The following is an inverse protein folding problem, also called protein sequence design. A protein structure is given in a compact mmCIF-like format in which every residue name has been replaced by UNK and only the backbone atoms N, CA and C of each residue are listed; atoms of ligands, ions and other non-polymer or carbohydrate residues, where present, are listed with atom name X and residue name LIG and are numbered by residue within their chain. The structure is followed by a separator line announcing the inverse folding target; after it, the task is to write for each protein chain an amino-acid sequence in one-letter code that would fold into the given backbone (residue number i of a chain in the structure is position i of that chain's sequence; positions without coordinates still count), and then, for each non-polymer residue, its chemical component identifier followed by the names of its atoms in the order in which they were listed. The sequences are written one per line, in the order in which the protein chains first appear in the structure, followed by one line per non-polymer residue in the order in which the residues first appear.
data_IF_465760008691
#
_entry.id   IF_465760008691
#
_cell.length_a   1.000
_cell.length_b   1.000
_cell.length_c   1.000
_cell.angle_alpha   90.00
_cell.angle_beta   90.00
_cell.angle_gamma   90.00
#
_symmetry.space_group_name_H-M   'P 1'
#
loop_
_entity.id
_entity.type
_entity.pdbx_description
1 polymer ?
#
# COMPACT_ATOMS: atom_id res chain seq x y z
N UNK A 1 -41.65 -15.21 10.21
CA UNK A 1 -40.68 -15.91 10.29
C UNK A 1 -39.55 -15.93 9.55
N UNK A 2 -39.26 -16.77 8.55
CA UNK A 2 -38.27 -16.67 7.42
C UNK A 2 -37.31 -15.47 7.54
N UNK A 3 -38.20 -14.70 7.39
CA UNK A 3 -37.35 -13.23 6.82
C UNK A 3 -36.98 -12.66 8.28
N UNK A 4 -37.78 -13.02 9.00
CA UNK A 4 -37.01 -12.39 10.71
C UNK A 4 -36.07 -13.20 11.22
N UNK A 5 -35.92 -14.29 10.68
CA UNK A 5 -34.63 -15.16 10.90
C UNK A 5 -33.48 -14.34 10.48
N UNK A 6 -33.98 -14.20 9.19
CA UNK A 6 -32.35 -14.24 7.88
C UNK A 6 -32.10 -12.54 8.49
N UNK A 7 -32.95 -11.62 8.86
CA UNK A 7 -32.39 -10.47 9.55
C UNK A 7 -31.63 -10.40 10.88
N UNK A 8 -32.33 -11.52 11.80
CA UNK A 8 -31.44 -11.60 13.38
C UNK A 8 -30.10 -12.03 13.00
N UNK A 9 -30.02 -13.50 11.71
CA UNK A 9 -28.26 -14.00 11.53
C UNK A 9 -27.58 -12.75 10.79
N UNK A 10 -28.51 -12.09 9.92
CA UNK A 10 -27.51 -11.05 9.31
C UNK A 10 -27.20 -9.99 11.25
N UNK A 11 -28.08 -10.00 11.80
CA UNK A 11 -27.07 -8.56 12.77
C UNK A 11 -26.54 -8.97 13.92
N UNK A 12 -26.53 -10.17 13.92
CA UNK A 12 -25.54 -11.03 14.65
C UNK A 12 -24.34 -11.49 14.41
N UNK A 13 -24.31 -11.59 12.87
CA UNK A 13 -22.94 -11.16 12.03
C UNK A 13 -22.25 -10.12 12.38
N UNK A 14 -23.23 -8.87 12.02
CA UNK A 14 -22.82 -7.44 12.14
C UNK A 14 -21.82 -8.06 13.13
N UNK A 15 -22.82 -7.55 14.21
CA UNK A 15 -22.53 -7.48 15.59
C UNK A 15 -20.92 -8.33 15.92
N UNK A 16 -21.04 -9.41 15.91
CA UNK A 16 -20.03 -10.23 15.72
C UNK A 16 -18.44 -9.57 14.66
N UNK A 17 -18.64 -9.06 13.51
CA UNK A 17 -17.18 -8.14 12.43
C UNK A 17 -17.29 -7.36 13.40
N UNK A 18 -18.17 -6.12 14.22
CA UNK A 18 -17.55 -4.99 14.82
C UNK A 18 -17.16 -5.32 15.96
N UNK A 19 -17.38 -6.17 17.08
CA UNK A 19 -16.73 -6.52 17.99
C UNK A 19 -15.42 -7.38 17.41
N UNK A 20 -15.12 -7.73 16.43
CA UNK A 20 -13.38 -8.51 16.11
C UNK A 20 -12.85 -7.93 15.60
N UNK A 21 -13.68 -6.59 15.05
CA UNK A 21 -12.50 -5.09 14.52
C UNK A 21 -12.34 -4.38 15.61
N UNK A 22 -13.04 -4.29 16.50
CA UNK A 22 -12.34 -3.51 17.67
C UNK A 22 -11.20 -4.08 18.31
N UNK A 23 -11.46 -5.59 18.65
CA UNK A 23 -10.59 -6.41 19.68
C UNK A 23 -9.15 -6.05 18.84
N UNK A 24 -9.50 -6.20 17.33
CA UNK A 24 -7.89 -6.36 16.51
C UNK A 24 -7.36 -4.97 16.51
N UNK A 25 -8.11 -3.69 16.31
CA UNK A 25 -7.56 -2.67 15.91
C UNK A 25 -7.37 -1.65 17.34
N UNK A 26 -7.90 -1.81 18.02
CA UNK A 26 -7.78 -1.34 19.21
C UNK A 26 -6.08 -2.05 19.88
N UNK A 27 -5.74 -3.05 19.65
CA UNK A 27 -4.77 -3.28 20.35
C UNK A 27 -3.50 -2.52 19.20
N UNK A 28 -3.93 -2.91 17.74
CA UNK A 28 -2.87 -2.46 16.63
C UNK A 28 -2.75 -1.22 17.05
N UNK A 29 -3.91 -0.41 17.26
CA UNK A 29 -3.34 1.25 17.06
C UNK A 29 -2.49 1.64 18.61
N UNK A 30 -2.50 0.78 19.44
CA UNK A 30 -1.61 1.06 20.62
C UNK A 30 -0.62 0.49 20.23
N UNK A 31 -0.06 -0.92 19.40
CA UNK A 31 1.02 -1.10 19.32
C UNK A 31 1.84 -0.23 18.27
N UNK A 32 1.26 0.26 16.98
CA UNK A 32 1.79 1.34 15.99
C UNK A 32 2.06 2.33 16.53
N UNK A 33 1.36 3.72 17.55
CA UNK A 33 1.43 4.29 18.19
C UNK A 33 2.24 4.45 19.24
N UNK A 34 2.86 3.43 19.96
CA UNK A 34 3.89 3.27 21.21
C UNK A 34 5.46 3.45 20.89
N UNK A 35 6.00 4.19 21.26
CA UNK A 35 7.34 4.74 21.26
C UNK A 35 7.42 5.44 19.90
N UNK A 36 6.51 5.91 19.24
CA UNK A 36 6.78 7.02 17.94
C UNK A 36 8.38 7.84 18.61
N UNK A 37 8.34 8.21 19.05
CA UNK A 37 9.19 9.75 19.47
C UNK A 37 10.25 8.69 19.68
N UNK A 38 10.57 7.75 19.74
CA UNK A 38 12.50 7.20 20.15
C UNK A 38 13.11 6.19 19.21
N UNK A 39 11.61 6.27 17.95
CA UNK A 39 12.19 5.37 17.29
C UNK A 39 13.30 6.28 16.33
N UNK A 40 14.50 5.64 16.00
CA UNK A 40 15.26 5.91 15.19
C UNK A 40 15.04 6.63 13.90
N UNK A 41 15.87 7.81 13.84
CA UNK A 41 15.32 8.38 12.67
C UNK A 41 16.18 7.98 11.45
N UNK A 42 14.80 8.39 10.05
CA UNK A 42 15.39 7.77 8.82
C UNK A 42 15.41 9.05 7.82
N UNK A 43 16.37 8.85 7.17
CA UNK A 43 16.80 9.96 6.42
C UNK A 43 15.39 10.68 5.41
N UNK A 44 14.90 9.39 5.03
CA UNK A 44 13.84 10.09 4.15
C UNK A 44 12.49 10.79 4.73
N UNK A 45 12.60 10.70 6.10
CA UNK A 45 11.36 11.29 7.19
C UNK A 45 11.80 12.30 7.23
N UNK A 46 13.16 13.16 6.94
CA UNK A 46 13.27 14.50 7.23
C UNK A 46 12.63 14.96 5.93
N UNK A 47 13.16 14.05 4.40
CA UNK A 47 12.73 14.73 2.87
C UNK A 47 11.37 15.13 2.54
N UNK A 48 10.64 13.54 3.46
CA UNK A 48 8.97 13.40 3.28
C UNK A 48 8.36 14.98 4.00
N UNK A 49 8.78 15.60 5.16
CA UNK A 49 8.34 16.63 6.13
C UNK A 49 9.01 17.87 5.75
N UNK A 50 9.91 18.22 4.71
CA UNK A 50 9.97 19.08 4.47
C UNK A 50 9.62 19.44 3.64
N UNK A 51 9.41 18.76 2.42
CA UNK A 51 8.49 18.80 1.39
C UNK A 51 6.93 19.06 1.66
N UNK A 52 6.84 18.97 2.93
CA UNK A 52 5.16 18.90 3.05
C UNK A 52 5.12 21.25 2.97
N UNK A 53 5.22 21.99 2.87
CA UNK A 53 5.51 23.39 2.18
C UNK A 53 4.80 23.22 1.14
N UNK A 54 4.34 22.09 0.54
CA UNK A 54 4.02 22.46 -0.84
C UNK A 54 2.18 22.32 -0.77
N UNK A 55 1.69 21.68 0.50
CA UNK A 55 0.40 22.03 0.87
C UNK A 55 0.08 23.95 1.24
N UNK A 56 1.07 24.21 2.11
CA UNK A 56 1.01 25.77 2.08
C UNK A 56 0.88 26.73 0.49
N UNK A 57 1.70 25.67 -0.78
CA UNK A 57 1.67 26.41 -2.15
C UNK A 57 0.69 26.17 -2.37
N UNK A 58 0.00 24.95 -2.45
CA UNK A 58 -1.11 24.59 -3.35
C UNK A 58 -2.31 25.02 -2.77
N UNK A 59 -2.96 24.89 -1.46
CA UNK A 59 -4.19 25.17 -0.84
C UNK A 59 -4.51 26.31 -0.44
N UNK A 60 -3.21 26.94 0.40
CA UNK A 60 -3.68 28.55 1.39
C UNK A 60 -3.09 29.11 0.58
N UNK A 61 -1.98 29.38 -0.12
CA UNK A 61 -1.19 30.65 -0.90
C UNK A 61 -1.89 30.05 -2.09
N UNK A 62 -2.66 29.32 -3.15
CA UNK A 62 -2.80 29.36 -4.16
C UNK A 62 -1.82 29.11 -5.29
N UNK A 63 -0.33 29.10 -5.15
CA UNK A 63 0.30 30.09 -5.91
C UNK A 63 1.00 28.74 -6.81
N UNK A 64 0.06 28.69 -7.88
CA UNK A 64 0.50 27.15 -9.00
C UNK A 64 1.62 27.35 -9.85
N UNK A 65 1.95 29.06 -9.95
CA UNK A 65 2.91 29.92 -10.95
C UNK A 65 4.08 29.66 -10.08
N UNK A 66 3.93 29.44 -8.90
CA UNK A 66 5.61 29.18 -8.27
C UNK A 66 6.87 28.93 -8.67
N UNK A 67 7.81 29.14 -8.95
CA UNK A 67 8.65 28.18 -9.49
C UNK A 67 9.07 27.41 -8.78
N UNK A 68 9.20 26.74 -8.20
CA UNK A 68 9.23 25.35 -7.04
C UNK A 68 8.63 24.79 -7.59
N UNK A 69 7.63 24.66 -8.72
CA UNK A 69 6.73 23.75 -8.99
C UNK A 69 7.70 22.81 -10.08
N UNK A 70 8.52 23.16 -10.59
CA UNK A 70 9.33 23.27 -11.97
C UNK A 70 10.53 23.11 -12.17
N UNK A 71 11.04 23.97 -11.09
CA UNK A 71 12.66 24.17 -10.98
C UNK A 71 12.92 22.98 -10.36
N UNK A 72 14.18 22.60 -10.20
CA UNK A 72 15.02 22.00 -9.44
C UNK A 72 16.21 22.18 -8.51
N UNK A 73 15.57 23.39 -7.91
CA UNK A 73 16.79 24.27 -7.65
C UNK A 73 17.40 24.28 -6.15
N UNK A 74 16.81 23.78 -5.51
CA UNK A 74 17.55 23.03 -4.26
C UNK A 74 18.70 22.28 -4.22
N UNK A 75 19.60 22.13 -3.67
CA UNK A 75 20.98 21.70 -3.33
C UNK A 75 20.18 20.43 -2.31
N UNK A 76 19.03 20.20 -2.15
CA UNK A 76 18.54 19.13 -1.16
C UNK A 76 17.60 18.40 -1.59
N UNK A 77 17.19 18.19 -3.36
CA UNK A 77 16.60 17.66 -4.08
C UNK A 77 14.71 17.11 -3.73
N UNK A 78 14.33 18.15 -4.24
CA UNK A 78 13.48 18.84 -4.45
C UNK A 78 12.95 18.49 -5.39
N UNK A 79 12.88 17.74 -6.57
CA UNK A 79 12.50 16.86 -7.43
C UNK A 79 10.83 17.88 -7.60
N UNK A 80 10.84 18.73 -8.61
CA UNK A 80 9.31 18.86 -9.01
C UNK A 80 8.72 18.18 -9.50
N UNK A 81 9.29 16.82 -9.84
CA UNK A 81 8.89 15.92 -10.43
C UNK A 81 8.92 14.78 -9.82
N UNK A 82 8.62 14.73 -8.20
CA UNK A 82 7.71 13.72 -7.22
C UNK A 82 6.51 13.97 -6.94
N UNK A 83 5.67 12.98 -7.20
CA UNK A 83 4.34 12.77 -6.83
C UNK A 83 4.29 13.48 -5.50
N UNK A 84 3.11 14.73 -5.26
CA UNK A 84 2.92 15.61 -4.40
C UNK A 84 1.97 15.91 -3.11
N UNK A 85 0.99 14.39 -3.68
CA UNK A 85 -0.22 13.89 -2.47
C UNK A 85 0.47 13.46 -1.36
N UNK A 86 1.48 12.81 -1.13
CA UNK A 86 2.16 12.66 -0.10
C UNK A 86 2.69 13.77 1.31
N UNK A 87 3.27 14.75 0.26
CA UNK A 87 3.21 15.95 0.75
C UNK A 87 1.99 16.80 1.76
N UNK A 88 1.37 17.26 0.60
CA UNK A 88 -0.44 17.64 1.02
C UNK A 88 -0.67 16.82 2.55
N UNK A 89 -0.67 15.45 2.00
CA UNK A 89 -0.89 14.56 3.97
C UNK A 89 -0.53 14.83 4.64
N UNK A 90 0.76 15.62 4.89
CA UNK A 90 1.62 15.80 5.82
C UNK A 90 1.45 16.86 5.80
N UNK A 91 1.50 18.19 5.16
CA UNK A 91 0.83 19.36 5.18
C UNK A 91 -0.19 19.81 5.48
N UNK A 92 -0.95 18.71 6.03
CA UNK A 92 -2.77 18.38 6.33
C UNK A 92 -2.18 18.52 7.77
N UNK A 93 -1.89 17.14 7.87
CA UNK A 93 -1.90 16.60 9.67
C UNK A 93 -0.91 17.87 10.30
N UNK A 94 0.25 18.84 9.81
CA UNK A 94 0.85 19.75 10.58
C UNK A 94 0.39 20.47 10.49
N UNK A 95 -0.91 21.69 9.77
CA UNK A 95 -2.09 22.71 9.67
C UNK A 95 -2.88 22.42 10.65
N UNK A 96 -3.24 21.04 11.28
CA UNK A 96 -4.13 19.99 12.05
C UNK A 96 -3.38 20.21 13.19
N UNK A 97 -2.27 19.90 13.47
CA UNK A 97 -1.29 20.39 14.56
C UNK A 97 -1.09 22.10 15.17
N UNK A 98 -1.63 22.62 14.07
CA UNK A 98 -1.45 24.08 14.70
C UNK A 98 -0.08 24.86 14.00
N UNK A 99 0.14 23.97 13.01
CA UNK A 99 1.33 24.78 12.57
C UNK A 99 0.68 25.21 10.79
N UNK A 100 0.50 27.16 10.88
CA UNK A 100 -0.14 27.55 10.06
C UNK A 100 0.56 27.92 8.62
N UNK A 101 2.11 28.18 9.22
CA UNK A 101 2.86 28.50 7.80
C UNK A 101 4.02 27.64 8.38
N UNK A 102 4.17 26.43 7.56
CA UNK A 102 4.80 25.19 7.58
C UNK A 102 6.23 25.61 6.98
N UNK A 103 6.56 26.44 6.09
CA UNK A 103 8.01 26.84 5.85
C UNK A 103 8.65 27.48 6.34
N UNK A 104 7.96 28.67 7.11
CA UNK A 104 8.49 29.36 8.10
C UNK A 104 8.49 28.72 9.45
N UNK A 105 7.87 27.89 9.69
CA UNK A 105 7.99 27.19 11.13
C UNK A 105 9.67 26.51 11.13
N UNK A 106 9.02 25.49 9.62
CA UNK A 106 10.48 24.74 9.47
C UNK A 106 12.08 25.33 9.36
N UNK A 107 12.03 26.43 8.97
CA UNK A 107 13.09 27.63 8.87
C UNK A 107 13.16 28.03 10.26
N UNK A 108 12.59 28.55 10.71
CA UNK A 108 12.91 29.25 12.75
C UNK A 108 13.14 28.19 13.16
N UNK A 109 13.07 26.78 13.01
CA UNK A 109 13.79 25.70 14.00
C UNK A 109 14.90 24.97 13.21
N UNK A 110 15.29 25.90 12.41
CA UNK A 110 16.50 25.59 11.84
C UNK A 110 16.71 23.92 10.57
N UNK A 111 15.51 23.65 10.79
CA UNK A 111 15.06 22.18 9.95
C UNK A 111 16.40 22.49 8.05
N UNK A 112 16.23 23.38 8.09
CA UNK A 112 17.43 23.55 6.64
C UNK A 112 18.13 23.69 6.73
N UNK A 113 18.81 24.06 8.11
CA UNK A 113 20.38 24.75 8.35
C UNK A 113 21.19 23.23 8.64
N UNK A 114 22.36 23.55 7.59
CA UNK A 114 23.75 23.07 7.32
C UNK A 114 24.67 23.43 8.40
N UNK A 115 24.79 22.70 9.48
CA UNK A 115 25.88 22.73 10.89
C UNK A 115 27.04 23.16 10.85
N UNK A 116 27.55 23.79 11.65
CA UNK A 116 29.48 24.25 11.29
C UNK A 116 30.41 22.56 10.77
N UNK A 117 30.87 22.61 9.95
CA UNK A 117 31.38 21.28 9.60
C UNK A 117 30.35 20.99 7.85
N UNK A 118 29.41 21.28 7.31
CA UNK A 118 28.74 21.05 6.07
C UNK A 118 28.28 20.48 6.32
N UNK A 119 27.59 19.94 7.26
CA UNK A 119 26.83 18.32 7.65
C UNK A 119 25.40 19.20 7.85
N UNK A 120 24.13 18.55 7.43
CA UNK A 120 22.97 18.53 7.90
C UNK A 120 22.81 17.50 9.17
N UNK A 121 21.80 18.50 10.20
CA UNK A 121 21.15 18.18 11.03
C UNK A 121 21.10 16.29 11.25
N UNK A 122 20.22 16.04 10.48
CA UNK A 122 19.67 15.01 10.49
C UNK A 122 20.89 13.77 10.13
N UNK A 123 21.54 14.01 9.49
CA UNK A 123 22.54 12.94 8.97
C UNK A 123 23.28 12.85 10.18
N UNK A 124 23.63 13.52 11.35
CA UNK A 124 24.45 13.30 12.44
C UNK A 124 23.68 12.37 13.36
N UNK A 125 22.29 11.90 12.93
CA UNK A 125 21.12 11.40 13.42
C UNK A 125 20.89 10.07 13.09
N UNK A 126 21.56 10.28 11.66
CA UNK A 126 20.63 9.16 11.20
C UNK A 126 21.04 7.76 11.51
N UNK A 127 20.09 6.91 11.77
CA UNK A 127 19.87 5.71 12.04
C UNK A 127 20.24 5.65 13.62
N UNK A 128 20.57 6.42 14.56
CA UNK A 128 20.89 6.73 16.24
C UNK A 128 19.16 6.48 16.52
N UNK A 129 18.60 5.73 17.48
CA UNK A 129 18.04 6.11 18.45
C UNK A 129 17.46 7.59 19.32
N UNK A 130 16.34 7.62 19.28
CA UNK A 130 16.10 8.97 19.45
C UNK A 130 15.53 8.96 21.05
N UNK A 131 16.90 8.18 22.01
CA UNK A 131 16.13 8.10 23.82
C UNK A 131 16.63 9.23 24.20
N UNK A 132 16.15 10.20 24.76
CA UNK A 132 16.36 11.70 24.92
C UNK A 132 17.57 12.35 24.38
N UNK A 133 16.77 12.98 22.87
CA UNK A 133 17.25 13.98 22.34
C UNK A 133 17.58 15.15 22.88
N UNK A 134 18.90 15.88 22.83
CA UNK A 134 19.26 17.30 23.03
C UNK A 134 17.87 18.26 23.29
N UNK A 135 17.68 18.88 24.01
CA UNK A 135 16.64 19.85 23.54
C UNK A 135 16.72 20.99 22.09
N UNK A 136 17.90 21.13 21.42
CA UNK A 136 17.71 22.15 20.52
C UNK A 136 17.37 20.67 19.20
N UNK A 137 17.03 19.59 19.63
CA UNK A 137 16.78 19.04 18.69
C UNK A 137 15.17 18.49 18.50
N UNK A 138 14.55 18.59 20.42
CA UNK A 138 13.15 18.47 20.05
C UNK A 138 12.16 19.19 19.08
N UNK A 139 12.64 20.59 19.18
CA UNK A 139 11.06 21.36 17.73
C UNK A 139 11.81 20.40 16.84
N UNK A 140 12.52 19.99 16.15
CA UNK A 140 12.68 19.55 14.41
C UNK A 140 11.80 18.11 14.60
N UNK A 141 12.38 17.66 15.66
CA UNK A 141 11.78 16.26 15.91
C UNK A 141 9.84 15.97 15.61
N UNK A 142 9.51 17.07 16.25
CA UNK A 142 8.14 17.10 16.64
C UNK A 142 7.95 17.24 15.43
N UNK A 143 8.25 18.02 14.27
CA UNK A 143 7.38 17.69 12.89
C UNK A 143 7.66 16.07 12.52
N UNK A 144 8.72 15.99 12.68
CA UNK A 144 8.98 14.47 12.43
C UNK A 144 7.95 13.34 13.01
N UNK A 145 7.95 13.52 14.21
CA UNK A 145 6.44 13.02 15.09
C UNK A 145 5.63 13.16 14.54
N UNK A 146 4.68 14.13 14.17
CA UNK A 146 3.93 14.52 13.70
C UNK A 146 3.35 13.39 12.53
N UNK A 147 4.46 13.99 11.38
CA UNK A 147 4.72 12.72 10.36
C UNK A 147 4.04 11.25 10.67
N UNK A 148 5.52 10.99 11.92
CA UNK A 148 4.80 9.52 12.28
C UNK A 148 3.58 9.08 12.51
N UNK A 149 2.55 10.11 13.52
CA UNK A 149 1.52 9.90 13.67
C UNK A 149 0.37 9.48 11.84
N UNK A 150 0.81 10.37 11.37
CA UNK A 150 0.15 10.38 10.33
C UNK A 150 0.53 9.11 9.04
N UNK A 151 1.81 8.53 9.42
CA UNK A 151 2.13 7.51 8.31
C UNK A 151 1.50 6.13 9.10
N UNK A 152 0.83 6.54 10.80
CA UNK A 152 0.66 5.31 11.60
C UNK A 152 -0.90 5.37 10.78
N UNK A 153 -1.31 6.23 10.72
CA UNK A 153 -3.25 6.52 10.76
C UNK A 153 -3.35 6.23 9.10
N UNK A 154 -2.09 6.01 8.56
CA UNK A 154 -2.52 5.37 6.78
C UNK A 154 -2.14 3.60 7.12
N UNK A 155 -1.49 3.82 8.28
CA UNK A 155 -0.90 2.20 7.98
C UNK A 155 -2.17 1.06 8.76
N UNK A 156 -2.73 1.80 9.74
CA UNK A 156 -4.26 1.63 10.26
C UNK A 156 -5.49 1.41 9.72
N UNK A 157 -5.60 2.37 8.27
CA UNK A 157 -6.29 2.45 7.36
C UNK A 157 -5.83 1.03 6.14
N UNK A 158 -4.60 1.27 6.08
CA UNK A 158 -4.17 0.14 5.16
C UNK A 158 -4.62 -1.32 5.84
N UNK A 159 -4.71 -1.47 6.67
CA UNK A 159 -5.18 -2.97 7.76
C UNK A 159 -6.73 -2.74 7.47
N UNK A 160 -7.08 -1.52 7.48
CA UNK A 160 -8.53 -1.60 7.34
C UNK A 160 -9.20 -2.11 6.10
N UNK A 161 -8.34 -1.47 5.05
CA UNK A 161 -8.78 -2.21 3.72
C UNK A 161 -8.43 -3.27 3.54
N UNK A 162 -7.55 -3.82 4.08
CA UNK A 162 -6.79 -5.44 3.76
C UNK A 162 -8.01 -5.94 4.70
N UNK A 163 -8.50 -5.91 5.60
CA UNK A 163 -9.63 -6.69 6.41
C UNK A 163 -11.03 -6.77 5.39
N UNK A 164 -10.89 -5.60 4.93
CA UNK A 164 -12.78 -5.88 4.04
C UNK A 164 -12.65 -6.31 2.69
N UNK A 165 -11.41 -6.44 2.42
CA UNK A 165 -10.91 -7.00 1.25
C UNK A 165 -11.08 -8.29 1.72
N UNK A 166 -10.11 -9.09 2.63
CA UNK A 166 -10.62 -10.32 3.21
C UNK A 166 -11.35 -10.85 3.69
N UNK A 167 -12.38 -9.93 3.93
CA UNK A 167 -13.76 -10.11 4.24
C UNK A 167 -14.97 -10.72 2.73
N UNK A 168 -14.38 -10.30 1.65
CA UNK A 168 -14.70 -10.40 0.54
C UNK A 168 -14.04 -11.29 -0.20
N UNK A 169 -12.79 -12.31 -0.11
CA UNK A 169 -12.25 -13.36 -0.14
C UNK A 169 -12.97 -14.42 0.31
N UNK A 170 -12.20 -14.28 1.36
CA UNK A 170 -12.49 -15.98 2.54
C UNK A 170 -13.41 -15.74 3.80
N UNK A 171 -13.63 -14.68 3.84
CA UNK A 171 -14.45 -14.33 5.12
C UNK A 171 -13.58 -14.18 6.45
N UNK A 172 -14.31 -13.82 7.38
CA UNK A 172 -13.62 -13.27 8.82
C UNK A 172 -12.55 -13.93 9.15
N UNK A 173 -12.20 -15.28 9.48
CA UNK A 173 -11.01 -15.55 9.66
C UNK A 173 -9.15 -15.41 8.89
N UNK A 174 -10.05 -14.87 7.37
CA UNK A 174 -9.19 -15.13 6.74
C UNK A 174 -8.50 -13.92 6.74
N UNK A 175 -9.79 -12.69 6.67
CA UNK A 175 -9.29 -11.21 7.54
C UNK A 175 -8.53 -11.07 8.54
N UNK A 176 -8.91 -11.65 9.14
CA UNK A 176 -8.05 -11.58 11.03
C UNK A 176 -6.38 -12.05 10.45
N UNK A 177 -6.48 -13.13 10.08
CA UNK A 177 -5.47 -13.53 9.74
C UNK A 177 -3.99 -13.05 8.95
N UNK A 178 -4.50 -11.99 7.42
CA UNK A 178 -4.37 -11.29 6.73
C UNK A 178 -3.65 -10.06 7.42
N UNK A 179 -4.52 -9.67 8.38
CA UNK A 179 -4.34 -7.80 8.88
C UNK A 179 -3.06 -8.52 10.08
N UNK A 180 -3.11 -10.31 10.58
CA UNK A 180 -2.35 -10.15 12.10
C UNK A 180 -0.99 -10.66 11.24
N UNK A 181 -0.80 -11.25 10.31
CA UNK A 181 0.03 -11.70 9.75
C UNK A 181 1.06 -9.73 9.08
N UNK A 182 0.34 -9.53 8.52
CA UNK A 182 1.02 -7.75 7.86
C UNK A 182 1.45 -7.37 8.76
N UNK A 183 0.47 -6.49 9.88
CA UNK A 183 0.73 -6.18 10.85
C UNK A 183 1.60 -6.47 11.95
N UNK A 184 1.99 -7.34 11.71
CA UNK A 184 3.44 -8.21 12.76
C UNK A 184 4.89 -8.44 12.08
N UNK A 185 4.31 -7.97 10.42
CA UNK A 185 5.97 -8.70 9.41
C UNK A 185 6.60 -7.09 9.78
N UNK A 186 7.99 -7.32 10.59
CA UNK A 186 8.79 -6.29 10.65
C UNK A 186 9.17 -5.20 9.44
N UNK A 187 8.77 -5.64 8.28
CA UNK A 187 9.24 -4.28 7.32
C UNK A 187 7.94 -3.14 7.09
N UNK A 188 6.84 -4.24 7.47
CA UNK A 188 5.89 -2.92 7.64
C UNK A 188 5.73 -2.43 9.42
N UNK A 189 5.88 -2.62 9.97
CA UNK A 189 6.17 -2.59 11.61
C UNK A 189 7.07 -1.24 11.58
N UNK A 190 8.35 -1.40 10.99
CA UNK A 190 9.17 -0.14 10.38
C UNK A 190 8.97 0.43 9.53
N UNK A 191 8.37 0.43 8.15
CA UNK A 191 8.21 1.57 7.48
C UNK A 191 6.70 2.16 7.51
N UNK A 192 5.84 1.20 7.58
CA UNK A 192 4.69 2.39 8.69
C UNK A 192 4.31 2.48 9.79
N UNK A 193 5.49 2.91 10.24
CA UNK A 193 5.53 4.14 11.93
C UNK A 193 6.23 5.17 11.11
N UNK A 194 7.05 5.03 10.60
CA UNK A 194 8.54 6.24 9.47
C UNK A 194 7.57 7.14 9.20
N UNK A 195 7.95 8.78 9.07
CA UNK A 195 7.47 9.79 8.36
C UNK A 195 7.52 9.39 6.88
N UNK A 196 6.92 8.11 6.10
CA UNK A 196 6.86 8.32 4.84
C UNK A 196 5.63 7.70 3.91
N UNK A 197 5.87 7.62 2.58
CA UNK A 197 4.19 7.96 2.10
C UNK A 197 4.71 6.20 1.78
N UNK A 198 5.07 5.09 2.03
CA UNK A 198 4.89 4.04 1.82
C UNK A 198 3.73 3.25 2.55
N UNK A 199 2.75 3.69 3.83
CA UNK A 199 2.04 3.05 4.38
C UNK A 199 0.42 3.92 3.76
N UNK A 200 0.93 5.22 3.30
CA UNK A 200 -0.23 5.88 2.30
C UNK A 200 -0.36 5.12 0.99
N UNK A 201 0.55 4.26 0.21
CA UNK A 201 0.78 3.96 -0.69
C UNK A 201 0.16 2.28 -0.77
N UNK A 202 0.03 1.35 0.55
CA UNK A 202 -0.38 0.65 0.79
C UNK A 202 -1.91 0.69 0.90
N UNK A 203 -1.92 1.61 1.93
CA UNK A 203 -3.70 2.10 2.10
C UNK A 203 -4.10 2.44 0.93
N UNK A 204 -3.60 2.48 -0.63
CA UNK A 204 -4.18 3.24 -1.72
C UNK A 204 -4.49 1.76 -2.33
N UNK A 205 -3.47 0.99 -2.28
CA UNK A 205 -3.38 -0.37 -2.82
C UNK A 205 -4.38 -0.97 -2.15
N UNK A 206 -4.81 -1.68 -1.29
CA UNK A 206 -5.80 -2.27 -0.60
C UNK A 206 -6.99 -1.72 -0.83
N UNK A 207 -7.50 -0.53 -0.86
CA UNK A 207 -8.35 0.60 -1.48
C UNK A 207 -8.99 -0.03 -2.54
N UNK A 208 -7.77 0.12 -3.35
CA UNK A 208 -7.98 0.02 -5.34
C UNK A 208 -8.77 -1.97 -4.90
N UNK A 209 -7.87 -2.88 -3.97
CA UNK A 209 -8.57 -4.26 -4.58
C UNK A 209 -9.97 -4.20 -3.91
N UNK A 210 -10.60 -3.57 -3.13
CA UNK A 210 -11.48 -3.48 -2.54
C UNK A 210 -12.28 -2.94 -3.35
N UNK A 211 -12.41 -2.06 -4.01
CA UNK A 211 -13.11 -1.18 -5.28
C UNK A 211 -13.63 -2.42 -6.11
N UNK A 212 -12.36 -2.84 -6.64
CA UNK A 212 -12.20 -3.35 -7.68
C UNK A 212 -13.01 -4.92 -7.54
N UNK A 213 -13.12 -5.76 -6.26
CA UNK A 213 -14.11 -6.72 -6.14
C UNK A 213 -15.60 -6.43 -6.58
N UNK A 214 -15.90 -5.13 -5.87
CA UNK A 214 -17.12 -4.46 -6.19
C UNK A 214 -17.34 -4.23 -7.42
N UNK A 215 -16.63 -3.39 -8.48
CA UNK A 215 -16.49 -3.20 -9.35
C UNK A 215 -16.67 -3.90 -10.09
N UNK A 216 -15.86 -5.58 -10.70
CA UNK A 216 -16.02 -6.43 -11.27
C UNK A 216 -17.45 -7.42 -10.75
N UNK A 217 -17.87 -7.40 -9.62
CA UNK A 217 -19.49 -7.90 -9.21
C UNK A 217 -20.65 -7.10 -9.68
N UNK A 218 -20.15 -5.27 -9.75
CA UNK A 218 -21.24 -4.78 -10.35
C UNK A 218 -21.43 -4.67 -12.10
N UNK A 219 -20.32 -5.25 -12.31
CA UNK A 219 -20.28 -4.97 -14.04
C UNK A 219 -20.76 -6.96 -14.57
N UNK A 220 -20.44 -7.65 -13.58
CA UNK A 220 -21.19 -8.99 -13.74
C UNK A 220 -22.39 -8.62 -14.14
N UNK A 221 -23.45 -8.18 -12.92
CA UNK A 221 -24.39 -8.01 -12.46
C UNK A 221 -25.10 -7.02 -13.43
N UNK A 222 -24.64 -6.14 -14.07
CA UNK A 222 -24.66 -5.39 -15.40
C UNK A 222 -25.32 -4.30 -14.51
N UNK A 223 -24.98 -3.98 -13.35
CA UNK A 223 -25.12 -2.46 -12.49
C UNK A 223 -24.87 -1.30 -13.10
N UNK A 224 -25.22 -0.78 -14.27
CA UNK A 224 -24.54 0.39 -14.54
C UNK A 224 -24.23 1.71 -14.23
N UNK A 225 -25.29 2.24 -13.50
CA UNK A 225 -24.99 3.66 -12.51
C UNK A 225 -23.67 2.72 -11.35
N UNK A 226 -23.73 1.63 -11.19
CA UNK A 226 -22.87 1.54 -9.52
C UNK A 226 -21.47 0.71 -10.50
N UNK A 227 -21.13 0.52 -11.48
CA UNK A 227 -20.25 -0.05 -12.56
C UNK A 227 -19.24 2.04 -12.47
N UNK A 228 -20.14 2.78 -13.22
CA UNK A 228 -19.63 4.32 -13.16
C UNK A 228 -19.41 4.65 -11.97
N UNK A 229 -20.16 4.41 -10.51
CA UNK A 229 -19.44 5.29 -9.89
C UNK A 229 -18.01 4.72 -9.46
N UNK A 230 -17.63 3.06 -9.47
CA UNK A 230 -17.29 2.46 -8.91
C UNK A 230 -16.01 2.49 -9.98
N UNK A 231 -16.27 2.73 -11.34
CA UNK A 231 -14.74 2.88 -12.35
C UNK A 231 -14.37 4.46 -12.04
N UNK A 232 -15.39 5.98 -11.17
CA UNK A 232 -14.89 7.38 -11.13
C UNK A 232 -14.13 6.66 -9.61
N UNK A 233 -14.77 6.33 -8.33
CA UNK A 233 -13.80 5.89 -7.93
C UNK A 233 -12.56 5.02 -7.76
N UNK A 234 -12.27 4.45 -9.00
CA UNK A 234 -10.82 3.76 -9.30
C UNK A 234 -10.03 4.52 -9.94
N UNK A 235 -10.72 5.13 -11.07
CA UNK A 235 -9.50 6.06 -11.05
C UNK A 235 -9.24 7.19 -10.40
N UNK A 236 -9.97 7.97 -9.38
CA UNK A 236 -9.86 8.54 -8.56
C UNK A 236 -8.67 8.18 -7.55
N UNK A 237 -9.00 6.99 -7.09
CA UNK A 237 -8.09 6.16 -5.87
C UNK A 237 -6.74 5.80 -6.62
N UNK A 238 -6.81 5.70 -8.23
CA UNK A 238 -5.36 5.23 -8.70
C UNK A 238 -4.29 6.53 -9.07
N UNK A 239 -4.90 7.67 -9.39
CA UNK A 239 -4.48 9.07 -9.17
C UNK A 239 -3.62 9.76 -7.81
N UNK A 240 -4.65 9.08 -6.65
CA UNK A 240 -4.11 9.46 -5.40
C UNK A 240 -3.02 8.73 -5.28
N UNK A 241 -3.34 7.41 -5.18
CA UNK A 241 -1.86 6.19 -4.89
C UNK A 241 -0.67 6.75 -5.95
N UNK A 242 -1.12 6.75 -7.39
CA UNK A 242 0.57 7.39 -8.00
C UNK A 242 0.54 8.92 -7.75
N UNK A 243 -0.30 9.50 -7.11
CA UNK A 243 0.14 10.80 -6.05
C UNK A 243 0.61 11.00 -5.57
N UNK A 244 1.12 9.57 -4.24
CA UNK A 244 1.79 9.73 -2.93
C UNK A 244 2.88 9.42 -3.61
N UNK A 245 3.28 8.45 -4.54
CA UNK A 245 4.34 8.13 -4.94
C UNK A 245 4.94 6.88 -6.39
N UNK A 246 5.72 7.37 -7.05
CA UNK A 246 5.49 6.98 -8.55
C UNK A 246 4.48 5.39 -8.60
N UNK A 247 5.70 4.80 -7.63
CA UNK A 247 5.14 2.90 -7.36
C UNK A 247 4.00 2.83 -7.40
N UNK A 248 2.55 4.12 -6.87
CA UNK A 248 1.31 3.85 -7.14
C UNK A 248 1.04 3.91 -8.24
N UNK A 249 1.58 3.83 -9.45
CA UNK A 249 1.11 3.62 -11.16
C UNK A 249 1.01 1.77 -11.07
N UNK A 250 1.50 1.10 -10.22
CA UNK A 250 0.77 -0.22 -10.53
C UNK A 250 -0.59 -0.12 -9.97
N UNK A 251 -1.18 0.45 -9.53
CA UNK A 251 -2.11 0.66 -9.85
C UNK A 251 -3.03 0.74 -11.16
N UNK A 252 -2.65 1.89 -11.99
CA UNK A 252 -2.98 1.92 -12.93
C UNK A 252 -2.83 0.71 -14.10
N UNK A 253 -1.39 0.28 -14.01
CA UNK A 253 -0.69 -1.23 -14.59
C UNK A 253 -1.78 -2.47 -14.82
N UNK A 254 -2.08 -2.33 -13.07
CA UNK A 254 -3.31 -3.56 -12.66
C UNK A 254 -4.70 -3.44 -12.98
N UNK A 255 -5.13 -1.82 -13.17
CA UNK A 255 -6.51 -1.45 -13.91
C UNK A 255 -6.10 -2.21 -15.76
N UNK A 256 -5.23 -1.49 -16.29
CA UNK A 256 -5.39 -1.59 -17.33
C UNK A 256 -5.20 -3.21 -17.76
N UNK A 257 -4.41 -3.93 -16.86
CA UNK A 257 -4.71 -6.11 -17.07
C UNK A 257 -5.55 -6.06 -17.10
N UNK A 258 -5.92 -5.57 -15.98
CA UNK A 258 -7.83 -6.26 -15.66
C UNK A 258 -8.79 -5.77 -16.63
N UNK A 259 -8.78 -4.58 -17.02
CA UNK A 259 -10.09 -4.37 -18.40
C UNK A 259 -9.80 -4.96 -19.44
N UNK A 260 -8.23 -5.35 -19.68
CA UNK A 260 -8.23 -5.93 -21.00
C UNK A 260 -8.59 -7.48 -20.82
N UNK A 261 -8.15 -7.86 -19.82
CA UNK A 261 -8.69 -9.42 -19.18
C UNK A 261 -10.23 -9.24 -19.00
N UNK A 262 -10.86 -8.40 -18.60
CA UNK A 262 -12.30 -8.06 -18.58
C UNK A 262 -12.97 -8.43 -20.18
N UNK A 263 -12.08 -7.57 -21.20
CA UNK A 263 -13.00 -7.37 -22.30
C UNK A 263 -12.65 -8.57 -23.22
N UNK A 264 -11.64 -9.35 -22.70
CA UNK A 264 -11.42 -10.72 -23.88
C UNK A 264 -12.61 -11.40 -22.94
N UNK A 265 -12.97 -11.53 -21.92
CA UNK A 265 -13.58 -12.90 -21.34
C UNK A 265 -15.22 -12.34 -21.62
N UNK A 266 -15.49 -11.32 -21.29
CA UNK A 266 -16.71 -10.37 -21.97
C UNK A 266 -16.81 -10.24 -23.61
N UNK A 267 -15.96 -10.61 -24.45
CA UNK A 267 -15.84 -10.45 -26.27
C UNK A 267 -16.88 -10.57 -26.70
N UNK A 268 -17.86 -11.19 -26.42
CA UNK A 268 -19.02 -11.89 -26.78
C UNK A 268 -20.12 -11.16 -26.39
N UNK A 269 -20.68 -10.78 -25.49
CA UNK A 269 -21.57 -10.10 -25.02
C UNK A 269 -21.07 -8.45 -24.68
N UNK A 270 -21.77 -7.68 -25.98
CA UNK A 270 -21.88 -6.66 -26.03
C UNK A 270 -22.42 -5.61 -25.33
N UNK A 271 -23.38 -6.23 -24.81
CA UNK A 271 -23.43 -4.86 -23.68
C UNK A 271 -22.57 -4.50 -22.40
N UNK A 272 -21.97 -6.00 -22.07
CA UNK A 272 -21.14 -5.76 -20.73
C UNK A 272 -19.75 -5.11 -21.73
N UNK A 273 -19.47 -5.28 -23.14
CA UNK A 273 -18.34 -4.93 -23.23
C UNK A 273 -18.30 -3.58 -23.27
N UNK A 274 -19.74 -3.19 -23.49
CA UNK A 274 -19.91 -1.50 -23.95
C UNK A 274 -19.59 -1.02 -22.83
N UNK A 275 -20.08 -1.21 -21.81
CA UNK A 275 -20.19 -0.85 -20.42
C UNK A 275 -18.70 -1.05 -19.64
N UNK A 276 -17.89 -1.62 -20.03
CA UNK A 276 -16.57 -1.86 -19.85
C UNK A 276 -16.14 -0.46 -20.48
N UNK A 277 -15.64 -0.72 -21.52
CA UNK A 277 -15.64 0.58 -22.43
C UNK A 277 -15.38 1.90 -21.93
N UNK A 278 -16.98 1.92 -21.65
CA UNK A 278 -17.36 3.47 -20.70
C UNK A 278 -16.89 3.24 -19.50
N UNK A 279 -16.76 2.46 -18.76
CA UNK A 279 -16.35 2.09 -17.56
C UNK A 279 -14.40 2.15 -17.31
N UNK A 280 -14.02 1.97 -18.23
CA UNK A 280 -12.49 2.08 -18.51
C UNK A 280 -12.54 3.38 -18.61
N UNK A 281 -13.02 4.78 -19.73
CA UNK A 281 -13.02 5.71 -20.43
C UNK A 281 -13.68 6.80 -18.81
N UNK A 282 -14.32 6.18 -18.01
CA UNK A 282 -14.60 6.88 -16.60
C UNK A 282 -13.39 6.96 -15.83
N UNK A 283 -12.72 5.60 -15.21
CA UNK A 283 -11.33 5.55 -14.75
C UNK A 283 -10.37 6.20 -15.34
N UNK A 284 -10.29 6.33 -16.32
CA UNK A 284 -9.36 7.20 -16.76
C UNK A 284 -9.17 8.63 -16.90
N UNK A 285 -10.36 8.82 -17.45
CA UNK A 285 -10.48 10.44 -17.53
C UNK A 285 -10.71 10.71 -15.49
N UNK A 286 -10.88 10.00 -15.05
CA UNK A 286 -11.37 10.28 -13.38
C UNK A 286 -9.86 10.25 -12.17
N UNK A 287 -8.80 9.32 -13.34
CA UNK A 287 -7.39 9.53 -12.97
C UNK A 287 -6.96 10.63 -13.42
N UNK A 288 -6.62 11.45 -14.75
CA UNK A 288 -6.48 12.26 -15.65
C UNK A 288 -6.58 13.39 -14.39
N UNK A 289 -7.45 13.43 -14.43
CA UNK A 289 -8.38 14.64 -14.04
C UNK A 289 -7.63 14.99 -12.24
N UNK A 290 -7.89 14.18 -12.18
CA UNK A 290 -7.11 14.24 -10.03
C UNK A 290 -5.95 14.28 -10.49
N UNK A 291 -5.13 13.63 -10.91
CA UNK A 291 -3.70 13.79 -10.86
C UNK A 291 -3.16 14.43 -11.69
N UNK A 292 -3.60 15.57 -12.55
CA UNK A 292 -3.29 16.97 -13.00
C UNK A 292 -3.66 17.69 -12.16
N UNK A 293 -4.97 17.86 -11.71
CA UNK A 293 -5.31 18.83 -10.90
C UNK A 293 -4.44 19.10 -9.13
N UNK A 294 -3.85 17.78 -8.87
CA UNK A 294 -3.14 17.88 -8.21
C UNK A 294 -1.57 18.37 -7.95
N UNK A 295 -1.34 17.97 -9.19
CA UNK A 295 0.34 18.46 -9.60
C UNK A 295 0.52 19.39 -10.49
N UNK A 296 0.65 20.50 -9.93
CA UNK A 296 0.62 22.18 -11.07
C UNK A 296 2.03 21.54 -12.19
N UNK A 297 3.14 21.07 -11.54
CA UNK A 297 4.19 20.71 -12.68
C UNK A 297 3.85 20.15 -14.20
N UNK A 298 2.69 19.41 -14.00
CA UNK A 298 1.90 18.91 -15.03
C UNK A 298 0.72 19.94 -15.86
N UNK A 299 0.76 21.43 -15.29
CA UNK A 299 0.32 22.16 -15.81
C UNK A 299 0.46 23.11 -17.66
N UNK A 300 1.72 23.05 -17.39
CA UNK A 300 2.63 23.87 -18.16
C UNK A 300 2.83 22.96 -19.62
N UNK A 301 3.25 21.58 -19.21
CA UNK A 301 2.99 20.36 -20.28
C UNK A 301 2.87 19.10 -20.13
N UNK A 302 1.51 18.80 -20.03
CA UNK A 302 0.91 17.48 -19.09
C UNK A 302 1.72 16.29 -19.97
N UNK A 303 1.84 16.26 -21.07
CA UNK A 303 2.24 14.71 -21.41
C UNK A 303 3.95 14.59 -21.42
N UNK A 304 4.72 15.92 -21.73
CA UNK A 304 6.28 15.90 -21.64
C UNK A 304 6.30 15.66 -20.07
N UNK A 305 5.97 16.33 -19.17
CA UNK A 305 6.40 16.04 -17.44
C UNK A 305 5.35 15.41 -17.04
N UNK A 306 4.65 14.96 -17.66
CA UNK A 306 4.01 13.03 -16.99
C UNK A 306 5.28 12.07 -17.47
N UNK A 307 5.97 12.28 -18.55
CA UNK A 307 6.82 11.12 -18.83
C UNK A 307 8.14 11.56 -18.03
N UNK A 308 8.28 12.96 -17.87
CA UNK A 308 9.24 13.33 -16.94
C UNK A 308 9.58 12.77 -15.54
N UNK A 309 8.38 12.63 -15.01
CA UNK A 309 8.30 11.56 -13.94
C UNK A 309 8.87 10.73 -13.71
N UNK A 310 8.71 9.61 -14.57
CA UNK A 310 9.18 8.42 -14.90
C UNK A 310 10.80 8.29 -15.27
N UNK A 311 10.87 9.44 -16.01
CA UNK A 311 12.51 8.99 -16.96
C UNK A 311 12.96 9.42 -15.81
N UNK A 312 12.48 10.73 -14.97
CA UNK A 312 14.62 11.30 -13.75
C UNK A 312 13.73 10.31 -12.53
N UNK A 313 12.88 9.40 -12.42
CA UNK A 313 13.01 8.46 -11.70
C UNK A 313 13.63 7.05 -12.08
N UNK A 314 13.80 7.06 -13.13
CA UNK A 314 14.44 5.60 -13.85
C UNK A 314 16.30 6.26 -13.55
N UNK A 315 16.43 7.72 -14.15
CA UNK A 315 17.75 7.87 -14.30
C UNK A 315 18.05 8.18 -12.68
N UNK A 316 17.41 8.71 -11.42
CA UNK A 316 17.75 8.92 -10.16
C UNK A 316 17.94 7.18 -9.70
N UNK A 317 17.65 6.09 -9.84
CA UNK A 317 17.41 4.48 -9.90
C UNK A 317 18.93 4.12 -10.20
N UNK A 318 19.88 5.16 -11.26
CA UNK A 318 20.77 4.57 -11.62
C UNK A 318 21.80 5.43 -11.05
N UNK A 319 21.43 6.25 -11.14
CA UNK A 319 22.05 7.40 -10.07
C UNK A 319 22.54 6.62 -8.43
N UNK A 320 21.82 6.05 -8.10
CA UNK A 320 21.42 5.52 -6.62
C UNK A 320 22.58 4.34 -6.94
N UNK A 321 22.66 3.58 -8.14
CA UNK A 321 23.29 2.49 -8.08
C UNK A 321 24.70 2.37 -8.23
N UNK A 322 25.29 3.54 -8.80
CA UNK A 322 26.57 4.17 -9.09
C UNK A 322 27.00 4.72 -7.30
N UNK A 323 25.88 5.13 -6.75
CA UNK A 323 26.51 6.23 -5.24
C UNK A 323 26.61 4.87 -4.31
N UNK A 324 25.67 3.82 -4.26
CA UNK A 324 25.40 2.52 -3.31
C UNK A 324 26.16 1.42 -3.91
N UNK A 325 27.51 1.29 -4.38
CA UNK A 325 27.44 -0.18 -5.15
C UNK A 325 27.39 -1.29 -3.97
N UNK A 326 27.43 -1.19 -2.77
CA UNK A 326 26.97 -2.25 -1.86
C UNK A 326 25.53 -2.83 -2.08
N UNK A 327 24.61 -1.73 -2.20
CA UNK A 327 23.28 -2.07 -2.30
C UNK A 327 22.49 -1.90 -3.65
N UNK A 328 23.58 -2.33 -4.73
CA UNK A 328 23.30 -1.74 -6.01
C UNK A 328 22.74 -3.69 -6.73
N UNK A 329 21.84 -3.38 -7.49
CA UNK A 329 21.18 -4.48 -8.41
C UNK A 329 21.64 -4.33 -9.72
N UNK A 330 22.39 -5.92 -10.15
CA UNK A 330 23.38 -5.47 -11.37
C UNK A 330 22.53 -5.99 -12.57
N UNK A 331 21.59 -7.11 -12.24
CA UNK A 331 21.00 -8.19 -13.61
C UNK A 331 19.70 -8.43 -12.39
N UNK A 332 18.90 -9.21 -13.35
CA UNK A 332 17.48 -9.77 -13.20
C UNK A 332 17.64 -10.99 -12.62
N UNK A 333 18.85 -11.54 -12.65
CA UNK A 333 18.89 -12.63 -11.89
C UNK A 333 19.04 -12.45 -10.27
N UNK A 334 20.43 -11.75 -9.89
CA UNK A 334 20.35 -10.78 -8.87
C UNK A 334 18.89 -10.02 -8.00
N UNK A 335 17.88 -9.28 -9.04
CA UNK A 335 16.75 -9.08 -8.46
C UNK A 335 16.22 -10.06 -8.05
N UNK A 336 16.22 -11.00 -8.93
CA UNK A 336 15.19 -12.19 -8.63
C UNK A 336 15.41 -12.68 -7.22
N UNK A 337 17.15 -12.93 -6.91
CA UNK A 337 17.63 -13.52 -6.30
C UNK A 337 17.16 -12.98 -4.82
N UNK A 338 17.61 -11.88 -4.71
CA UNK A 338 16.75 -10.54 -3.89
C UNK A 338 15.43 -10.53 -3.57
N UNK A 339 14.58 -10.64 -4.05
CA UNK A 339 12.94 -10.49 -4.07
C UNK A 339 13.00 -11.90 -2.77
N UNK A 340 13.34 -12.83 -3.66
CA UNK A 340 13.22 -14.64 -3.31
C UNK A 340 13.66 -14.87 -1.58
N UNK A 341 14.59 -13.88 -1.49
CA UNK A 341 15.72 -14.07 -0.42
C UNK A 341 15.02 -13.08 0.94
N UNK A 342 15.10 -12.09 0.01
CA UNK A 342 14.09 -10.80 1.20
C UNK A 342 12.41 -11.21 1.95
N UNK A 343 11.70 -11.90 0.97
CA UNK A 343 10.75 -11.81 1.41
C UNK A 343 9.60 -13.32 1.33
N UNK A 344 10.74 -14.63 1.09
CA UNK A 344 10.13 -15.70 1.52
C UNK A 344 11.35 -16.82 2.09
N UNK A 345 12.84 -16.85 1.85
CA UNK A 345 13.60 -17.41 2.32
C UNK A 345 13.85 -17.12 3.96
N UNK A 346 14.34 -18.22 4.36
CA UNK A 346 14.60 -18.36 5.96
C UNK A 346 15.73 -17.09 6.34
N UNK A 347 15.84 -16.33 7.87
CA UNK A 347 16.97 -15.29 7.47
C UNK A 347 16.92 -14.30 7.36
N UNK A 348 15.52 -13.94 6.27
CA UNK A 348 15.51 -12.53 6.26
C UNK A 348 14.92 -12.32 7.23
N UNK A 349 14.75 -10.93 7.92
CA UNK A 349 13.87 -10.03 9.09
C UNK A 349 12.60 -9.92 8.58
N UNK A 350 12.32 -9.93 7.47
CA UNK A 350 11.00 -9.26 6.73
C UNK A 350 10.24 -10.54 6.09
N UNK A 351 10.24 -11.61 6.39
CA UNK A 351 9.09 -12.88 6.40
C UNK A 351 8.23 -12.98 7.59
N UNK A 352 7.42 -13.47 7.24
CA UNK A 352 6.69 -13.54 8.16
C UNK A 352 6.91 -14.69 9.51
N UNK A 353 7.15 -15.66 8.74
CA UNK A 353 7.47 -16.72 9.58
C UNK A 353 9.05 -16.78 9.77
N UNK A 354 9.54 -16.42 10.49
CA UNK A 354 11.21 -16.40 11.15
C UNK A 354 11.74 -17.70 11.63
N UNK A 355 11.62 -19.07 10.90
CA UNK A 355 11.66 -20.32 11.06
C UNK A 355 13.66 -19.93 10.80
N UNK A 356 14.24 -20.59 10.95
CA UNK A 356 15.80 -20.60 10.82
C UNK A 356 16.29 -21.57 9.61
N UNK A 357 15.63 -22.59 9.34
CA UNK A 357 16.00 -23.24 7.95
C UNK A 357 15.04 -23.73 7.67
N UNK A 358 13.57 -23.86 8.00
CA UNK A 358 12.82 -24.30 7.15
C UNK A 358 11.71 -23.46 6.34
N UNK A 359 11.86 -22.89 5.49
CA UNK A 359 11.02 -22.31 4.20
C UNK A 359 9.82 -22.02 4.17
N UNK A 360 9.40 -22.11 5.11
CA UNK A 360 7.79 -21.88 6.00
C UNK A 360 6.99 -21.03 4.76
N UNK A 361 7.74 -19.73 4.44
CA UNK A 361 7.31 -18.62 3.86
C UNK A 361 7.10 -18.93 2.66
N UNK A 362 7.66 -19.76 1.49
CA UNK A 362 7.31 -20.05 0.75
C UNK A 362 6.97 -21.47 0.77
N UNK A 363 6.95 -22.13 1.28
CA UNK A 363 5.63 -23.24 1.41
C UNK A 363 4.49 -22.47 1.37
N UNK A 364 4.02 -21.78 2.33
CA UNK A 364 2.90 -21.45 2.26
C UNK A 364 2.46 -20.31 1.41
N UNK A 365 3.61 -19.94 0.72
CA UNK A 365 3.20 -18.76 -0.59
C UNK A 365 2.49 -19.92 -1.73
N UNK A 366 3.69 -21.03 -1.90
CA UNK A 366 3.32 -21.86 -2.88
C UNK A 366 1.60 -22.90 -2.98
N UNK A 367 1.75 -23.00 -1.80
CA UNK A 367 0.70 -23.55 -1.27
C UNK A 367 -1.01 -22.32 -1.71
N UNK A 368 -0.63 -21.47 -1.06
CA UNK A 368 -1.27 -20.37 -1.37
C UNK A 368 -1.80 -19.99 -2.70
N UNK A 369 -0.84 -19.96 -3.91
CA UNK A 369 -0.95 -19.40 -5.39
C UNK A 369 -1.83 -20.91 -5.35
N UNK A 370 -1.36 -21.77 -5.09
CA UNK A 370 -2.36 -23.55 -6.19
C UNK A 370 -3.63 -23.17 -5.77
N UNK A 371 -3.32 -22.51 -3.70
CA UNK A 371 -4.89 -22.69 -3.71
C UNK A 371 -6.30 -21.81 -4.34
N UNK A 372 -5.47 -20.45 -4.45
CA UNK A 372 -5.95 -19.54 -5.18
C UNK A 372 -6.32 -19.44 -6.65
N UNK A 373 -5.56 -20.43 -7.05
CA UNK A 373 -5.59 -20.83 -8.84
C UNK A 373 -6.30 -21.87 -8.98
N UNK A 374 -6.69 -22.68 -8.00
CA UNK A 374 -7.46 -23.68 -8.16
C UNK A 374 -9.38 -22.92 -7.69
N UNK A 375 -9.51 -22.52 -6.91
CA UNK A 375 -10.58 -21.83 -6.61
C UNK A 375 -10.60 -20.62 -7.71
N UNK A 376 -9.99 -19.89 -8.60
CA UNK A 376 -9.92 -18.89 -9.15
C UNK A 376 -10.66 -20.10 -10.63
N UNK A 377 -9.73 -21.20 -11.14
CA UNK A 377 -10.57 -22.14 -12.21
C UNK A 377 -11.32 -22.60 -12.06
N UNK A 378 -12.00 -22.86 -10.82
CA UNK A 378 -13.38 -23.45 -10.83
C UNK A 378 -14.59 -22.64 -10.39
N UNK A 379 -14.08 -21.46 -10.14
CA UNK A 379 -15.20 -20.56 -10.19
C UNK A 379 -15.52 -20.34 -12.03
N UNK A 380 -14.53 -19.71 -12.38
CA UNK A 380 -14.36 -19.48 -13.54
C UNK A 380 -15.09 -20.46 -14.51
N UNK A 381 -14.88 -22.16 -14.16
CA UNK A 381 -15.59 -22.84 -14.88
C UNK A 381 -17.00 -23.08 -15.23
N UNK A 382 -17.02 -23.02 -13.47
CA UNK A 382 -19.04 -22.96 -12.97
C UNK A 382 -19.51 -22.31 -13.52
N UNK A 383 -19.36 -20.87 -13.77
CA UNK A 383 -20.17 -19.59 -13.22
C UNK A 383 -20.03 -18.83 -14.78
N UNK A 384 -18.72 -18.48 -15.08
CA UNK A 384 -17.69 -17.35 -16.71
C UNK A 384 -17.70 -16.39 -15.72
N UNK A 385 -17.54 -16.18 -14.40
CA UNK A 385 -17.72 -15.17 -13.30
C UNK A 385 -15.85 -14.98 -13.06
N UNK A 386 -15.72 -14.16 -12.91
CA UNK A 386 -13.68 -13.68 -11.99
C UNK A 386 -14.13 -13.45 -11.21
N UNK A 387 -13.50 -14.22 -10.29
CA UNK A 387 -13.15 -14.49 -8.97
C UNK A 387 -12.21 -13.48 -8.11
N UNK A 388 -12.56 -12.85 -6.99
CA UNK A 388 -11.66 -12.24 -5.80
C UNK A 388 -10.08 -12.75 -5.96
N UNK A 389 -10.18 -14.32 -5.69
CA UNK A 389 -8.63 -14.92 -6.08
C UNK A 389 -7.78 -14.30 -7.37
N UNK A 390 -8.90 -14.03 -8.50
CA UNK A 390 -7.83 -13.71 -9.74
C UNK A 390 -7.34 -12.45 -9.75
N UNK A 391 -8.42 -11.83 -9.07
CA UNK A 391 -7.48 -10.31 -8.68
C UNK A 391 -6.41 -10.31 -8.00
N UNK A 392 -6.51 -11.22 -6.81
CA UNK A 392 -5.37 -11.00 -6.33
C UNK A 392 -4.10 -11.78 -6.88
N UNK A 393 -4.33 -12.95 -7.72
CA UNK A 393 -3.04 -13.41 -8.79
C UNK A 393 -2.96 -12.56 -10.09
N UNK A 394 -3.29 -11.41 -10.77
CA UNK A 394 -3.51 -10.15 -11.27
C UNK A 394 -2.52 -9.58 -10.40
N UNK A 395 -2.88 -8.93 -8.91
CA UNK A 395 -1.96 -8.06 -8.40
C UNK A 395 -0.77 -8.72 -7.95
N UNK A 396 -0.78 -9.70 -8.10
CA UNK A 396 0.65 -10.44 -7.54
C UNK A 396 1.62 -10.35 -8.39
N UNK A 397 1.19 -10.72 -9.77
CA UNK A 397 1.87 -10.90 -11.04
C UNK A 397 2.44 -9.26 -11.38
N UNK A 398 1.37 -8.09 -11.27
CA UNK A 398 2.14 -6.76 -11.38
C UNK A 398 3.41 -6.62 -10.30
N UNK A 399 2.85 -6.92 -9.23
CA UNK A 399 3.74 -6.21 -8.07
C UNK A 399 4.93 -7.21 -8.40
N UNK A 400 5.07 -7.93 -8.15
CA UNK A 400 6.22 -9.05 -8.26
C UNK A 400 7.20 -9.10 -9.78
N UNK A 401 6.11 -8.68 -10.70
CA UNK A 401 6.91 -8.71 -12.29
C UNK A 401 7.18 -7.39 -12.12
N UNK A 402 6.20 -6.26 -11.55
CA UNK A 402 7.21 -4.65 -11.54
C UNK A 402 8.72 -5.09 -10.78
N UNK A 403 8.31 -5.44 -9.75
CA UNK A 403 9.98 -5.61 -8.74
C UNK A 403 11.32 -6.10 -9.63
N UNK A 404 10.46 -7.48 -10.18
CA UNK A 404 11.50 -7.92 -10.70
C UNK A 404 12.27 -6.68 -12.18
N UNK A 405 10.98 -6.58 -12.90
CA UNK A 405 11.38 -5.61 -13.75
C UNK A 405 12.09 -4.38 -13.42
N UNK A 406 12.06 -3.41 -12.14
CA UNK A 406 12.51 -2.32 -11.91
C UNK A 406 13.53 -1.69 -10.59
N UNK A 407 13.48 -3.38 -9.66
CA UNK A 407 14.48 -2.88 -8.63
C UNK A 407 16.10 -2.86 -8.89
N UNK A 408 16.10 -1.72 -8.82
CA UNK A 408 17.87 -1.24 -9.13
C UNK A 408 19.00 -1.30 -7.53
N UNK A 409 18.11 -0.82 -6.73
CA UNK A 409 18.71 -1.08 -5.16
C UNK A 409 18.21 -1.84 -3.73
N UNK A 410 18.84 -2.47 -3.29
CA UNK A 410 18.32 -3.24 -2.03
C UNK A 410 17.68 -2.44 -1.27
N UNK A 411 17.06 -2.31 -1.03
CA UNK A 411 16.60 -1.04 -0.15
C UNK A 411 15.05 -2.13 0.64
N UNK A 412 15.21 -2.19 1.80
CA UNK A 412 14.37 -3.23 2.34
C UNK A 412 13.04 -2.43 2.24
N UNK A 413 12.47 -1.20 2.19
CA UNK A 413 10.79 -0.85 1.81
C UNK A 413 10.57 -0.81 0.28
N UNK A 414 11.21 -1.00 -0.73
CA UNK A 414 10.66 -1.14 -1.95
C UNK A 414 10.61 -3.34 -1.94
N UNK A 415 10.63 -3.59 -1.08
CA UNK A 415 9.84 -4.97 -1.02
C UNK A 415 8.64 -4.75 -0.19
N UNK A 416 8.07 -3.46 0.41
CA UNK A 416 6.98 -4.16 1.19
C UNK A 416 5.65 -4.35 0.40
N UNK A 417 5.58 -3.41 -1.09
CA UNK A 417 4.41 -4.42 -1.45
C UNK A 417 4.64 -5.35 -1.84
N UNK A 418 5.22 -6.31 -2.42
CA UNK A 418 5.85 -7.37 -2.69
C UNK A 418 5.18 -8.66 -1.33
N UNK A 419 5.46 -8.14 0.20
CA UNK A 419 5.77 -8.74 1.53
C UNK A 419 3.90 -8.88 1.58
N UNK A 420 3.19 -7.72 1.33
CA UNK A 420 1.87 -7.00 0.97
C UNK A 420 0.82 -8.41 0.69
N UNK A 421 1.11 -8.79 -0.81
CA UNK A 421 1.05 -9.67 -1.48
C UNK A 421 1.09 -11.04 -1.67
N UNK A 422 2.10 -11.02 -0.74
CA UNK A 422 2.40 -12.75 -0.01
C UNK A 422 2.27 -13.07 0.86
N UNK A 423 1.84 -12.08 2.08
CA UNK A 423 1.09 -11.87 3.13
C UNK A 423 -0.78 -12.28 2.41
N UNK A 424 -0.89 -11.63 2.00
CA UNK A 424 -2.40 -12.10 1.68
C UNK A 424 -2.70 -13.55 0.95
N UNK A 425 -1.59 -14.17 0.07
CA UNK A 425 -1.55 -15.55 0.08
C UNK A 425 -1.46 -16.39 1.13
N UNK A 426 -0.46 -16.25 1.88
CA UNK A 426 -0.01 -17.09 2.90
C UNK A 426 -1.12 -16.66 4.23
N UNK A 427 -2.20 -15.93 3.66
CA UNK A 427 -3.20 -16.01 4.95
C UNK A 427 -3.79 -17.22 4.28
N UNK A 428 -3.97 -17.34 2.67
CA UNK A 428 -5.18 -17.75 2.01
C UNK A 428 -4.83 -19.37 2.74
N UNK A 429 -3.64 -19.78 2.63
CA UNK A 429 -3.26 -21.31 2.70
C UNK A 429 -3.44 -21.43 4.24
N UNK A 430 -2.95 -20.61 5.34
CA UNK A 430 -3.27 -20.97 6.64
C UNK A 430 -4.75 -21.30 6.80
N UNK A 431 -5.65 -20.30 6.10
CA UNK A 431 -7.36 -20.35 6.85
C UNK A 431 -7.38 -21.53 5.93
N UNK A 432 -7.10 -22.29 4.85
CA UNK A 432 -7.28 -23.59 4.77
C UNK A 432 -6.77 -24.76 5.30
N UNK A 433 -5.47 -24.46 5.91
CA UNK A 433 -4.88 -25.36 6.78
C UNK A 433 -5.72 -25.80 7.96
N UNK A 434 -5.82 -24.35 8.38
CA UNK A 434 -6.77 -24.70 10.01
C UNK A 434 -8.16 -24.84 10.25
N UNK A 435 -8.82 -24.79 9.17
CA UNK A 435 -10.37 -25.18 8.52
C UNK A 435 -10.15 -26.65 8.38
N UNK A 436 -8.80 -27.08 7.59
CA UNK A 436 -8.97 -28.77 7.87
C UNK A 436 -8.61 -29.68 8.62
N UNK A 437 -7.88 -29.15 9.79
CA UNK A 437 -7.14 -29.61 11.03
C UNK A 437 -8.51 -29.54 12.11
N UNK A 438 -9.24 -28.33 11.86
CA UNK A 438 -10.47 -28.49 12.96
C UNK A 438 -11.06 -29.76 11.90
N UNK A 439 -11.90 -29.50 10.74
CA UNK A 439 -12.43 -30.43 10.19
C UNK A 439 -11.77 -32.07 10.33
N UNK A 440 -10.99 -32.32 10.80
CA UNK A 440 -10.03 -33.54 10.80
C UNK A 440 -10.10 -33.63 12.46
N UNK A 441 -10.18 -33.32 13.38
CA UNK A 441 -10.35 -33.04 14.79
C UNK A 441 -12.11 -32.92 15.51
N UNK A 442 -12.89 -32.70 14.32
CA UNK A 442 -14.59 -32.83 14.44
C UNK A 442 -14.63 -34.29 13.81
N UNK A 443 -14.08 -35.04 13.14
CA UNK A 443 -14.20 -36.38 12.42
C UNK A 443 -13.92 -37.67 13.68
N UNK A 444 -12.83 -37.31 14.23
CA UNK A 444 -11.74 -38.03 15.38
C UNK A 444 -12.96 -37.80 16.74
N UNK A 445 -13.23 -36.66 16.98
CA UNK A 445 -14.46 -36.38 18.00
C UNK A 445 -15.75 -36.93 17.89
N UNK A 446 -16.41 -37.00 16.58
CA UNK A 446 -17.25 -38.46 16.48
C UNK A 446 -17.05 -39.47 16.67
N UNK A 447 -15.71 -39.45 15.58
CA UNK A 447 -15.66 -41.29 16.14
C UNK A 447 -15.53 -41.88 17.74
N UNK A 448 -15.20 -41.11 17.98
CA UNK A 448 -14.56 -41.42 19.86
C UNK A 448 -16.01 -41.15 20.52
N UNK A 449 -16.85 -40.51 20.25
CA UNK A 449 -17.96 -40.40 21.11
C UNK A 449 -19.02 -41.43 20.41
N UNK A 450 -18.86 -41.97 19.47
CA UNK A 450 -19.56 -43.09 18.58
C UNK A 450 -19.46 -44.85 19.69
N UNK A 451 -17.34 -44.61 19.72
CA UNK A 451 -17.67 -45.92 20.56
C UNK A 451 -17.51 -45.92 21.77
N UNK A 452 -18.04 -44.84 22.82
CA UNK A 452 -17.96 -44.78 24.11
C UNK A 452 -19.73 -44.77 24.07
N UNK A 453 -20.12 -44.82 23.12
CA UNK A 453 -21.94 -45.19 23.23
C UNK A 453 -22.01 -46.58 22.54
#
# INVERSE_FOLDING_TARGET
MKNQIKSWNRFKRAGTTVAVMIVLFVPLSLLYLQRLETQRLQIDEWAFIRKSFYYDLFFVKRDWKDSRWYISKMDDGDDPEQPKIGSYIFGITLHLAGITDIEKSLDDVGFYRIEPGGARWWISWWNKPLINPPPELIPKLQFIWEGRRTAVFFSLLSFLFLFLFGMKMNGLFYSVVAVVLLSFNHLMMISGRFAMTDSMQLAFFFANLLLTVHYVKAVENNQRKKVFLLSLALGINAALGAGVKVSGMLIVVFLVILSLFLLLVHRQRRTITRLLCSGTLIMTVGFLSVFIFFHPYLHQNTLKHFVSLFANRLSAAHDFRLLYPNSAIYSREDAAERILRVTLLPKSPYVNFRFKVLPIDLLLFLMGLWLIGKKSREVFSKTRKISPELIVIIWTFVVIGSLFLYLRNDWPRYYLPSVAVITIIQAYAMTFLFRAIVTALTLVSKRVSKQLQ
#
